data_IF_219605322772
#
_entry.id   IF_219605322772
#
_cell.length_a   1.000
_cell.length_b   1.000
_cell.length_c   1.000
_cell.angle_alpha   90.00
_cell.angle_beta   90.00
_cell.angle_gamma   90.00
#
_symmetry.space_group_name_H-M   'P 1'
#
loop_
_entity.id
_entity.type
_entity.pdbx_description
1 polymer ?
#
# COMPACT_ATOMS: atom_id res chain seq x y z
N UNK A 1 -18.20 -26.09 -4.92
CA UNK A 1 -18.28 -25.10 -4.17
C UNK A 1 -19.01 -25.65 -2.79
N UNK A 2 -18.57 -25.38 -1.69
CA UNK A 2 -18.99 -25.99 -0.26
C UNK A 2 -20.21 -24.31 -0.48
N UNK A 3 -21.71 -24.99 -0.06
CA UNK A 3 -22.43 -23.41 0.62
C UNK A 3 -22.73 -23.11 1.32
N UNK A 4 -21.73 -23.48 2.69
CA UNK A 4 -21.67 -22.72 3.77
C UNK A 4 -20.82 -21.90 4.22
N UNK A 5 -19.99 -21.19 3.29
CA UNK A 5 -19.44 -20.44 3.23
C UNK A 5 -19.49 -19.21 4.41
N UNK A 6 -21.09 -18.57 4.08
CA UNK A 6 -21.61 -17.36 4.35
C UNK A 6 -21.79 -17.43 6.55
N UNK A 7 -21.22 -18.51 6.98
CA UNK A 7 -21.42 -18.68 8.12
C UNK A 7 -20.46 -18.27 8.97
N UNK A 8 -19.15 -18.22 7.82
CA UNK A 8 -18.09 -17.65 9.08
C UNK A 8 -18.29 -16.56 9.44
N UNK A 9 -19.26 -15.57 8.86
CA UNK A 9 -20.02 -14.37 9.99
C UNK A 9 -20.35 -14.52 11.23
N UNK A 10 -20.43 -15.80 11.53
CA UNK A 10 -21.63 -16.15 12.61
C UNK A 10 -20.73 -16.35 13.99
N UNK A 11 -19.21 -16.27 13.92
CA UNK A 11 -17.88 -16.43 14.41
C UNK A 11 -17.70 -14.97 14.48
N UNK A 12 -16.87 -14.42 13.30
CA UNK A 12 -16.26 -13.08 13.38
C UNK A 12 -17.24 -12.10 13.15
N UNK A 13 -17.04 -10.68 13.81
CA UNK A 13 -17.53 -9.79 13.95
C UNK A 13 -17.15 -9.06 12.42
N UNK A 14 -18.16 -8.96 11.27
CA UNK A 14 -17.68 -8.13 10.07
C UNK A 14 -17.47 -6.50 10.33
N UNK A 15 -17.63 -5.92 11.41
CA UNK A 15 -17.25 -4.48 11.45
C UNK A 15 -15.77 -4.45 11.81
N UNK A 16 -15.37 -5.60 13.11
CA UNK A 16 -13.71 -5.52 13.32
C UNK A 16 -13.29 -6.14 12.12
N UNK A 17 -13.57 -7.11 11.70
CA UNK A 17 -12.80 -7.62 10.25
C UNK A 17 -12.30 -6.72 8.92
N UNK A 18 -13.44 -5.60 9.16
CA UNK A 18 -13.50 -4.91 7.85
C UNK A 18 -12.49 -4.17 8.29
N UNK A 19 -12.68 -3.66 9.42
CA UNK A 19 -11.30 -2.38 9.83
C UNK A 19 -9.90 -3.18 9.62
N UNK A 20 -9.70 -4.34 10.30
CA UNK A 20 -8.38 -5.01 10.32
C UNK A 20 -8.12 -5.04 8.94
N UNK A 21 -9.05 -5.36 7.57
CA UNK A 21 -8.57 -5.70 6.74
C UNK A 21 -7.86 -4.26 5.96
N UNK A 22 -8.58 -3.19 6.62
CA UNK A 22 -8.07 -2.04 5.95
C UNK A 22 -7.07 -1.25 6.42
N UNK A 23 -7.16 -1.58 8.10
CA UNK A 23 -5.59 -1.28 8.52
C UNK A 23 -4.45 -1.51 8.17
N UNK A 24 -4.54 -3.20 8.13
CA UNK A 24 -3.58 -4.36 6.83
C UNK A 24 -3.43 -3.64 6.15
N UNK A 25 -4.24 -3.79 4.54
CA UNK A 25 -4.02 -3.23 3.37
C UNK A 25 -3.02 -1.93 3.56
N UNK A 26 -3.70 -1.08 4.26
CA UNK A 26 -2.90 0.57 4.37
C UNK A 26 -1.58 0.01 4.69
N UNK A 27 -0.80 -0.25 5.63
CA UNK A 27 0.34 -0.57 6.70
C UNK A 27 1.09 -1.60 5.11
N UNK A 28 0.53 -2.29 4.74
CA UNK A 28 1.05 -3.29 4.01
C UNK A 28 1.73 -2.63 2.62
N UNK A 29 0.87 -1.42 1.61
CA UNK A 29 0.62 -0.65 1.05
C UNK A 29 2.02 0.52 1.21
N UNK A 30 2.03 1.36 2.19
CA UNK A 30 2.70 1.92 2.51
C UNK A 30 4.10 1.10 2.76
N UNK A 31 4.22 0.13 3.33
CA UNK A 31 5.33 -0.89 3.74
C UNK A 31 6.19 -1.08 2.17
N UNK A 32 5.32 -1.32 1.15
CA UNK A 32 5.86 -1.84 -0.34
C UNK A 32 6.25 -0.77 -0.91
N UNK A 33 5.65 0.70 -1.15
CA UNK A 33 6.19 1.88 -1.07
C UNK A 33 7.11 2.23 -0.83
N UNK A 34 7.21 2.23 0.67
CA UNK A 34 9.00 2.55 1.11
C UNK A 34 10.29 1.81 0.94
N UNK A 35 9.81 0.22 0.78
CA UNK A 35 10.84 -0.76 0.20
C UNK A 35 10.78 0.00 -1.37
N UNK A 36 10.12 -0.09 -1.74
CA UNK A 36 10.35 0.38 -3.77
C UNK A 36 11.24 1.68 -3.82
N UNK A 37 10.64 2.81 -2.82
CA UNK A 37 11.32 3.91 -3.29
C UNK A 37 12.93 3.83 -2.46
N UNK A 38 13.08 3.26 -1.16
CA UNK A 38 14.39 2.87 -1.09
C UNK A 38 15.28 1.96 -1.54
N UNK A 39 15.08 1.29 -2.88
CA UNK A 39 16.05 1.16 -3.58
C UNK A 39 16.11 1.85 -5.29
N UNK A 40 16.73 1.33 -6.29
CA UNK A 40 17.20 1.79 -7.72
C UNK A 40 15.94 1.96 -8.43
N UNK A 41 14.79 1.36 -7.98
CA UNK A 41 13.22 2.02 -8.61
C UNK A 41 12.47 3.16 -7.88
N UNK A 42 13.29 3.78 -7.04
CA UNK A 42 13.04 5.12 -6.59
C UNK A 42 12.23 5.91 -8.05
N UNK A 43 11.07 6.34 -8.11
CA UNK A 43 10.50 7.25 -9.15
C UNK A 43 10.56 9.16 -8.69
N UNK A 44 10.81 8.76 -7.77
CA UNK A 44 10.79 10.18 -7.14
C UNK A 44 12.13 11.14 -7.35
N UNK A 45 12.77 10.86 -6.78
CA UNK A 45 14.85 10.81 -7.48
C UNK A 45 15.57 10.33 -8.07
N UNK A 46 14.77 10.09 -9.52
CA UNK A 46 15.34 9.40 -10.26
C UNK A 46 16.34 10.79 -11.34
N UNK A 47 15.42 12.07 -11.13
CA UNK A 47 15.62 13.40 -11.94
C UNK A 47 15.20 12.77 -13.69
N UNK A 48 14.06 11.74 -13.93
CA UNK A 48 14.07 11.53 -15.57
C UNK A 48 12.34 12.33 -15.03
N UNK A 49 11.85 13.30 -16.11
CA UNK A 49 12.82 13.48 -17.28
C UNK A 49 13.95 14.70 -17.14
N UNK A 50 13.72 15.53 -16.23
CA UNK A 50 14.19 16.45 -15.79
C UNK A 50 14.30 16.85 -14.22
N UNK A 51 16.06 17.43 -13.79
CA UNK A 51 16.02 17.59 -12.63
C UNK A 51 15.03 18.97 -12.32
N UNK A 52 14.41 19.19 -11.09
CA UNK A 52 14.08 20.50 -11.00
C UNK A 52 14.69 21.13 -10.06
N UNK A 53 15.67 20.52 -9.41
CA UNK A 53 16.54 21.02 -8.70
C UNK A 53 17.38 21.66 -9.36
N UNK A 54 18.11 21.02 -10.31
CA UNK A 54 19.14 21.83 -11.16
C UNK A 54 18.98 22.56 -12.13
N UNK A 55 16.86 22.59 -12.56
CA UNK A 55 16.19 23.94 -13.03
C UNK A 55 16.71 25.32 -12.06
N UNK A 56 16.26 25.33 -11.13
CA UNK A 56 15.69 25.93 -10.30
C UNK A 56 17.56 27.25 -9.42
N UNK A 57 18.51 26.35 -10.15
CA UNK A 57 20.05 27.08 -9.73
C UNK A 57 20.78 27.60 -10.85
N UNK A 58 20.12 27.96 -12.11
CA UNK A 58 20.25 28.90 -13.01
C UNK A 58 19.78 30.56 -12.53
#
# INVERSE_FOLDING_TARGET
>A
MNANLYKIWLILDPRRVLVSIVAFQIVLGLLIHMIVLSTDLNWLDDNIPVSYQALGKK
#
